data_IF_213541195683
#
_entry.id   IF_213541195683
#
_cell.length_a   1.000
_cell.length_b   1.000
_cell.length_c   1.000
_cell.angle_alpha   90.00
_cell.angle_beta   90.00
_cell.angle_gamma   90.00
#
_symmetry.space_group_name_H-M   'P 1'
#
loop_
_entity.id
_entity.type
_entity.pdbx_description
1 polymer ?
#
# COMPACT_ATOMS: atom_id res chain seq x y z
N UNK A 1 -17.99 11.10 -18.29
CA UNK A 1 -18.37 9.38 -17.82
C UNK A 1 -18.13 8.34 -17.69
N UNK A 2 -17.65 8.19 -18.74
CA UNK A 2 -17.19 6.67 -19.18
C UNK A 2 -15.92 6.04 -18.28
N UNK A 3 -14.96 7.00 -18.57
CA UNK A 3 -13.73 6.91 -18.00
C UNK A 3 -13.63 6.43 -16.67
N UNK A 4 -14.30 7.35 -15.95
CA UNK A 4 -14.82 6.81 -14.22
C UNK A 4 -15.34 5.57 -14.42
N UNK A 5 -16.08 4.86 -14.96
CA UNK A 5 -16.99 3.67 -14.70
C UNK A 5 -15.86 2.87 -15.07
N UNK A 6 -15.10 3.13 -16.26
CA UNK A 6 -13.57 2.32 -16.54
C UNK A 6 -12.95 2.00 -15.21
N UNK A 7 -12.47 3.26 -14.22
CA UNK A 7 -11.85 3.24 -13.33
C UNK A 7 -12.35 2.79 -12.05
N UNK A 8 -14.12 1.92 -11.90
CA UNK A 8 -14.66 2.10 -10.90
C UNK A 8 -13.67 0.80 -11.28
N UNK A 9 -13.31 -0.77 -11.67
CA UNK A 9 -13.22 -1.76 -11.48
C UNK A 9 -11.76 -2.05 -11.04
N UNK A 10 -10.35 -1.28 -12.04
CA UNK A 10 -9.33 -0.71 -11.33
C UNK A 10 -9.26 -0.71 -9.81
N UNK A 11 -9.76 0.47 -9.30
CA UNK A 11 -9.49 0.85 -7.98
C UNK A 11 -9.91 0.21 -7.16
N UNK A 12 -11.25 -0.44 -7.14
CA UNK A 12 -11.63 -1.04 -6.57
C UNK A 12 -10.72 -2.61 -6.38
N UNK A 13 -10.30 -3.05 -7.14
CA UNK A 13 -9.32 -4.14 -7.12
C UNK A 13 -8.46 -3.59 -6.40
N UNK A 14 -7.48 -2.44 -6.91
CA UNK A 14 -6.76 -1.63 -6.32
C UNK A 14 -6.56 -1.66 -4.52
N UNK A 15 -7.83 -1.10 -4.35
CA UNK A 15 -8.29 -1.11 -2.61
C UNK A 15 -8.30 -2.31 -2.16
N UNK A 16 -8.85 -3.22 -2.97
CA UNK A 16 -9.05 -4.57 -1.58
C UNK A 16 -7.52 -5.18 -1.58
N UNK A 17 -6.71 -5.32 -2.85
CA UNK A 17 -5.60 -5.88 -3.05
C UNK A 17 -4.69 -5.24 -2.39
N UNK A 18 -4.77 -4.15 -2.28
CA UNK A 18 -3.88 -2.98 -1.28
C UNK A 18 -4.00 -3.21 0.32
N UNK A 19 -5.11 -3.49 0.84
CA UNK A 19 -5.66 -3.49 1.84
C UNK A 19 -5.17 -5.32 2.41
N UNK A 20 -5.81 -6.07 1.71
CA UNK A 20 -5.32 -7.78 1.99
C UNK A 20 -3.82 -7.74 2.08
N UNK A 21 -3.03 -7.08 1.03
CA UNK A 21 -1.36 -6.94 1.21
C UNK A 21 -0.71 -6.34 2.33
N UNK A 22 -2.19 -5.44 2.68
CA UNK A 22 -1.17 -4.80 3.78
C UNK A 22 -1.00 -5.01 5.69
N UNK A 23 -2.85 -5.84 5.31
CA UNK A 23 -3.07 -6.67 6.95
C UNK A 23 -2.02 -7.60 6.77
N UNK A 24 -1.77 -8.31 5.92
CA UNK A 24 -1.06 -9.42 5.84
C UNK A 24 0.29 -9.21 6.46
N UNK A 25 1.04 -7.86 5.95
CA UNK A 25 2.15 -7.93 6.56
C UNK A 25 2.25 -7.23 8.07
N UNK A 26 1.09 -6.60 8.17
CA UNK A 26 0.76 -6.36 9.61
C UNK A 26 0.62 -6.72 10.49
N UNK A 27 -0.18 -7.92 10.09
CA UNK A 27 -0.28 -9.59 10.90
C UNK A 27 1.06 -10.20 11.31
N UNK A 28 1.96 -10.50 9.91
CA UNK A 28 3.01 -10.58 10.32
C UNK A 28 4.15 -9.87 11.19
N UNK A 29 3.88 -8.82 11.36
CA UNK A 29 5.21 -7.76 11.66
C UNK A 29 4.77 -7.99 13.50
N UNK A 30 2.99 -8.26 13.76
CA UNK A 30 2.66 -8.21 14.98
C UNK A 30 2.98 -9.96 15.57
N UNK A 31 3.14 -10.70 14.88
CA UNK A 31 3.75 -11.78 15.39
C UNK A 31 5.33 -12.26 15.55
N UNK A 32 6.10 -11.37 14.48
CA UNK A 32 7.36 -11.48 15.09
C UNK A 32 7.78 -10.65 16.21
N UNK A 33 7.14 -9.61 16.40
CA UNK A 33 7.20 -8.72 17.87
C UNK A 33 6.64 -10.00 19.20
N UNK A 34 5.44 -10.28 18.61
CA UNK A 34 5.55 -11.55 20.14
C UNK A 34 6.05 -12.67 20.40
N UNK A 35 7.33 -13.05 19.22
CA UNK A 35 7.80 -13.63 19.66
C UNK A 35 9.09 -13.20 20.29
N UNK A 36 9.89 -12.17 19.50
CA UNK A 36 10.85 -11.37 20.37
C UNK A 36 10.93 -10.60 21.65
N UNK A 37 9.55 -10.39 21.91
CA UNK A 37 9.19 -9.59 23.41
C UNK A 37 9.09 -11.48 24.46
N UNK A 38 8.58 -12.47 23.88
CA UNK A 38 8.56 -13.93 24.83
C UNK A 38 10.01 -13.75 25.31
N UNK A 39 10.93 -13.41 24.38
CA UNK A 39 12.52 -13.64 24.71
C UNK A 39 13.18 -13.10 25.41
N UNK A 40 12.98 -12.23 25.34
CA UNK A 40 13.26 -10.29 25.96
C UNK A 40 12.83 -9.93 26.57
N UNK A 41 12.61 -9.65 28.36
CA UNK A 41 12.41 -9.07 29.46
C UNK A 41 12.14 -7.63 29.47
N UNK A 42 11.12 -7.02 29.77
CA UNK A 42 11.20 -5.54 29.35
C UNK A 42 12.09 -4.56 29.70
N UNK A 43 11.61 -3.36 28.89
CA UNK A 43 12.33 -2.14 28.64
C UNK A 43 11.33 -1.03 28.59
N UNK A 44 11.55 -0.37 28.66
CA UNK A 44 10.50 1.48 28.54
C UNK A 44 11.81 1.71 27.28
N UNK A 45 10.60 1.65 26.01
CA UNK A 45 11.24 1.76 24.91
C UNK A 45 10.67 2.78 23.83
N UNK A 46 11.66 3.33 23.12
CA UNK A 46 11.44 4.89 22.22
C UNK A 46 10.77 4.07 21.20
N UNK A 47 9.80 5.17 20.28
CA UNK A 47 9.26 5.19 18.97
C UNK A 47 9.67 4.20 18.00
N UNK A 48 11.31 4.94 17.78
CA UNK A 48 11.96 3.99 17.13
C UNK A 48 12.32 2.82 17.21
N UNK A 49 12.85 2.52 18.22
CA UNK A 49 13.27 1.08 18.63
C UNK A 49 11.80 -0.10 18.95
N UNK A 50 10.41 0.70 18.99
CA UNK A 50 9.64 -0.02 18.51
C UNK A 50 9.50 -0.12 16.79
N UNK A 51 9.81 0.47 15.75
CA UNK A 51 9.87 0.02 14.31
C UNK A 51 10.82 -0.82 14.70
N UNK A 52 12.02 -1.03 15.06
CA UNK A 52 12.80 -2.28 14.61
C UNK A 52 12.34 -3.35 15.43
N UNK A 53 11.25 -2.94 16.58
CA UNK A 53 10.94 -4.50 17.68
C UNK A 53 9.91 -5.38 16.24
N UNK A 54 8.85 -4.05 15.71
CA UNK A 54 8.29 -4.67 14.81
C UNK A 54 8.44 -5.22 13.28
N UNK A 55 9.66 -4.85 13.03
CA UNK A 55 10.36 -4.94 12.15
C UNK A 55 9.87 -4.67 11.19
N UNK A 56 9.24 -2.84 11.06
CA UNK A 56 8.08 -2.19 10.26
C UNK A 56 8.82 -1.95 9.05
N UNK A 57 10.19 -1.44 9.18
CA UNK A 57 10.86 -1.51 8.01
C UNK A 57 11.01 -2.87 6.78
N UNK A 58 11.29 -3.59 7.10
CA UNK A 58 10.87 -4.80 6.08
C UNK A 58 9.67 -5.27 5.93
N UNK A 59 8.63 -4.90 6.74
CA UNK A 59 7.50 -5.35 6.43
C UNK A 59 6.64 -4.13 5.37
N UNK A 60 6.65 -3.29 5.53
CA UNK A 60 6.62 -1.49 4.56
C UNK A 60 7.46 -2.37 3.26
N UNK A 61 8.89 -2.62 3.59
CA UNK A 61 9.24 -2.66 2.32
C UNK A 61 9.11 -3.65 1.69
N UNK A 62 8.41 -5.20 2.01
CA UNK A 62 7.88 -5.58 1.24
C UNK A 62 6.51 -5.57 0.71
N UNK A 63 5.24 -5.03 1.27
CA UNK A 63 4.23 -4.44 1.11
C UNK A 63 4.19 -3.61 -0.04
N UNK A 64 5.88 -2.80 -0.09
CA UNK A 64 5.92 -1.73 -1.46
C UNK A 64 5.91 -2.72 -2.46
N UNK A 65 6.99 -3.70 -2.57
CA UNK A 65 7.83 -4.44 -3.44
C UNK A 65 6.25 -5.26 -4.06
N UNK A 66 5.66 -5.45 -2.90
CA UNK A 66 4.16 -6.50 -3.77
C UNK A 66 3.12 -5.96 -4.60
N UNK A 67 3.10 -4.53 -4.16
CA UNK A 67 2.01 -3.69 -4.69
C UNK A 67 2.66 -2.74 -5.85
N UNK A 68 4.21 -2.66 -6.03
CA UNK A 68 4.59 -2.33 -7.33
C UNK A 68 4.27 -3.51 -8.00
N UNK A 69 4.69 -4.96 -8.01
CA UNK A 69 4.86 -5.40 -9.00
C UNK A 69 3.22 -5.32 -9.56
N UNK A 70 2.00 -5.61 -8.53
CA UNK A 70 0.19 -5.45 -8.68
C UNK A 70 0.15 -4.28 -9.46
N UNK A 71 0.73 -2.89 -9.41
CA UNK A 71 0.76 -1.72 -10.04
C UNK A 71 1.67 -2.29 -11.40
N UNK A 72 2.56 -2.60 -11.69
CA UNK A 72 3.46 -2.81 -13.30
C UNK A 72 1.96 -3.54 -13.50
N UNK A 73 1.59 -4.60 -13.45
CA UNK A 73 0.69 -5.44 -13.60
C UNK A 73 -1.01 -4.53 -14.20
N UNK A 74 -1.42 -4.04 -13.33
CA UNK A 74 -2.61 -3.22 -13.85
C UNK A 74 -2.20 -1.74 -14.62
N UNK A 75 -1.16 -1.14 -13.97
CA UNK A 75 -0.81 -0.12 -15.46
C UNK A 75 -0.65 -0.72 -16.82
N UNK A 76 0.04 -1.75 -17.12
CA UNK A 76 0.29 -2.36 -18.36
C UNK A 76 -1.63 -2.80 -19.09
N UNK A 77 -1.86 -3.62 -18.27
CA UNK A 77 -3.19 -3.96 -19.02
C UNK A 77 -4.44 -3.66 -18.87
N UNK A 78 -4.44 -2.58 -18.01
CA UNK A 78 -6.31 -1.77 -17.24
C UNK A 78 -6.13 -0.10 -18.19
N UNK A 79 -4.94 0.33 -18.39
CA UNK A 79 -4.26 1.64 -18.62
C UNK A 79 -4.11 1.88 -19.86
N UNK A 80 -2.69 1.60 -19.73
CA UNK A 80 -1.56 1.30 -21.52
C UNK A 80 -2.85 1.02 -22.44
N UNK A 81 -2.89 -0.23 -22.02
CA UNK A 81 -3.93 -1.34 -23.52
C UNK A 81 -4.95 -0.60 -23.78
N UNK A 82 -5.65 -0.13 -22.72
CA UNK A 82 -7.56 0.83 -22.86
C UNK A 82 -7.27 2.03 -23.32
N UNK A 83 -5.89 2.68 -23.40
CA UNK A 83 -5.82 4.24 -23.64
C UNK A 83 -5.90 5.20 -22.57
N UNK A 84 -6.57 4.90 -21.31
CA UNK A 84 -6.59 5.83 -20.40
C UNK A 84 -5.19 6.72 -20.20
N UNK A 85 -5.49 8.01 -19.66
CA UNK A 85 -4.94 9.08 -19.76
C UNK A 85 -4.06 9.44 -18.61
N UNK A 86 -3.00 10.13 -17.97
CA UNK A 86 -2.19 10.33 -17.05
C UNK A 86 -3.21 10.90 -16.27
N UNK A 87 -4.18 11.47 -16.19
CA UNK A 87 -4.93 12.23 -15.22
C UNK A 87 -6.19 11.05 -14.65
N UNK A 88 -5.99 10.03 -15.20
CA UNK A 88 -6.87 8.26 -14.52
C UNK A 88 -6.12 7.78 -13.92
N UNK A 89 -4.41 8.23 -14.07
CA UNK A 89 -3.99 7.32 -13.31
C UNK A 89 -3.68 8.03 -11.98
N UNK A 90 -3.69 9.52 -11.92
CA UNK A 90 -3.16 10.12 -10.46
C UNK A 90 -4.57 10.19 -10.13
N UNK A 91 -5.96 9.91 -10.92
CA UNK A 91 -7.40 9.58 -9.78
C UNK A 91 -7.36 8.08 -8.85
N UNK A 92 -6.66 6.70 -10.17
CA UNK A 92 -6.28 5.78 -9.24
C UNK A 92 -5.60 5.92 -8.31
N UNK A 93 -4.15 6.31 -8.64
CA UNK A 93 -3.60 6.49 -7.25
C UNK A 93 -3.82 7.30 -5.86
N UNK A 94 -4.93 8.33 -6.20
CA UNK A 94 -5.30 9.07 -5.03
C UNK A 94 -6.65 8.08 -4.41
N UNK A 95 -7.21 7.49 -5.48
CA UNK A 95 -8.30 7.63 -4.90
C UNK A 95 -8.50 5.57 -4.06
N UNK A 96 -7.68 4.78 -4.59
CA UNK A 96 -7.12 3.51 -4.18
C UNK A 96 -6.16 3.94 -3.12
N UNK A 97 -5.65 4.69 -2.83
CA UNK A 97 -4.75 5.25 -1.40
C UNK A 97 -5.51 5.68 -0.24
N UNK A 98 -6.34 6.83 -0.81
CA UNK A 98 -7.46 7.17 0.25
C UNK A 98 -8.12 6.42 0.42
N UNK A 99 -9.10 5.99 -0.03
CA UNK A 99 -9.70 5.02 0.32
C UNK A 99 -9.40 3.77 1.04
N UNK A 100 -8.29 3.10 0.95
CA UNK A 100 -7.93 2.50 1.90
C UNK A 100 -7.24 3.14 2.88
N UNK A 101 -6.42 4.15 3.18
CA UNK A 101 -6.07 4.76 4.02
C UNK A 101 -7.28 4.62 5.61
N UNK A 102 -8.25 5.37 4.79
CA UNK A 102 -9.62 5.96 5.44
C UNK A 102 -10.12 4.49 6.34
N UNK A 103 -10.32 3.03 4.83
CA UNK A 103 -10.21 1.87 5.78
C UNK A 103 -9.65 1.40 6.59
N UNK A 104 -7.79 1.33 6.65
CA UNK A 104 -7.04 0.92 7.66
C UNK A 104 -7.61 2.06 8.89
N UNK A 105 -7.71 3.69 8.71
CA UNK A 105 -8.21 4.25 9.92
C UNK A 105 -9.02 3.29 10.68
N UNK A 106 -10.02 3.22 9.85
CA UNK A 106 -11.49 2.71 10.33
C UNK A 106 -11.14 0.98 11.45
N UNK A 107 -10.56 0.48 10.72
CA UNK A 107 -10.17 -0.69 11.51
C UNK A 107 -9.27 -0.73 12.31
N UNK A 108 -8.83 0.34 12.90
CA UNK A 108 -7.99 0.49 13.87
C UNK A 108 -8.80 1.44 15.15
N UNK A 109 -10.42 1.32 14.89
CA UNK A 109 -11.02 2.04 16.06
C UNK A 109 -11.14 2.21 17.65
N UNK A 110 -10.13 0.90 17.91
CA UNK A 110 -10.16 0.96 19.74
C UNK A 110 -8.76 1.22 19.81
N UNK A 111 -7.74 1.54 18.89
CA UNK A 111 -5.98 2.47 19.10
C UNK A 111 -6.44 3.25 19.18
N UNK A 112 -5.13 4.36 20.12
CA UNK A 112 -5.20 5.70 19.95
C UNK A 112 -4.95 6.38 18.53
N UNK A 113 -5.08 7.50 18.59
CA UNK A 113 -5.40 8.35 17.73
C UNK A 113 -3.70 8.49 16.65
N UNK A 114 -3.05 8.76 17.27
CA UNK A 114 -1.46 8.60 17.03
C UNK A 114 -1.40 6.69 16.29
N UNK A 115 -1.59 5.68 16.27
CA UNK A 115 -1.82 4.44 16.19
C UNK A 115 -2.53 4.39 14.82
N UNK A 116 -3.49 4.82 14.73
CA UNK A 116 -4.64 4.99 13.68
C UNK A 116 -3.91 5.95 12.46
N UNK A 117 -3.46 7.61 12.64
CA UNK A 117 -2.30 7.61 11.98
C UNK A 117 -1.43 7.23 10.92
N UNK A 118 -0.53 6.75 11.98
CA UNK A 118 0.46 5.73 11.72
C UNK A 118 0.52 4.95 10.93
N UNK A 119 -0.35 3.66 10.97
CA UNK A 119 -1.41 2.84 9.93
C UNK A 119 -1.53 3.54 9.01
N UNK A 120 -2.51 4.45 8.98
CA UNK A 120 -3.10 4.69 7.76
C UNK A 120 -1.70 5.17 6.83
N UNK A 121 -0.60 5.95 7.22
CA UNK A 121 0.57 6.47 6.89
C UNK A 121 1.48 5.46 6.07
N UNK A 122 1.63 4.65 6.90
CA UNK A 122 2.38 3.24 6.97
C UNK A 122 1.76 2.37 5.38
N UNK A 123 0.43 2.50 5.04
CA UNK A 123 -0.40 2.16 3.96
C UNK A 123 -0.25 2.83 3.06
N UNK A 124 -0.60 4.51 3.17
CA UNK A 124 -0.64 5.10 1.95
C UNK A 124 0.94 5.40 1.56
N UNK A 125 1.50 5.69 2.20
CA UNK A 125 3.10 6.48 1.41
C UNK A 125 4.21 5.37 0.71
N UNK A 126 3.32 4.35 1.04
CA UNK A 126 4.39 2.96 0.21
C UNK A 126 3.51 2.51 -1.06
N UNK A 127 2.50 2.54 -0.68
CA UNK A 127 1.24 2.84 -1.77
C UNK A 127 1.56 3.51 -3.14
N UNK A 128 1.43 5.16 -2.99
CA UNK A 128 1.78 5.88 -3.88
C UNK A 128 3.17 5.47 -4.26
N UNK A 129 4.34 5.78 -3.84
CA UNK A 129 5.54 5.18 -4.22
C UNK A 129 5.79 4.07 -5.47
N UNK A 130 5.01 3.06 -4.54
CA UNK A 130 4.86 1.90 -5.38
C UNK A 130 4.20 2.03 -7.06
N UNK A 131 3.00 2.83 -6.94
CA UNK A 131 2.15 3.16 -8.01
C UNK A 131 3.01 4.19 -8.79
N UNK A 132 3.46 5.21 -8.40
CA UNK A 132 4.28 6.14 -9.47
C UNK A 132 5.24 5.21 -9.78
N UNK A 133 6.30 4.42 -9.15
CA UNK A 133 7.11 3.91 -10.01
C UNK A 133 6.99 2.70 -10.82
N UNK A 134 5.77 2.34 -10.75
CA UNK A 134 4.98 0.94 -11.39
C UNK A 134 4.41 1.35 -12.53
N UNK A 135 3.29 2.87 -12.38
CA UNK A 135 3.11 3.22 -13.73
C UNK A 135 4.39 3.83 -14.78
N UNK A 136 5.14 4.34 -13.59
CA UNK A 136 6.20 4.91 -14.77
C UNK A 136 7.68 3.97 -15.85
N UNK A 137 7.44 2.17 -14.78
CA UNK A 137 8.15 1.30 -15.53
C UNK A 137 7.30 1.00 -16.84
N UNK A 138 5.84 0.77 -16.21
CA UNK A 138 5.18 0.27 -16.91
C UNK A 138 4.51 1.13 -18.63
N UNK A 139 4.91 2.59 -18.81
CA UNK A 139 5.11 3.35 -19.48
C UNK A 139 6.08 3.27 -20.61
N UNK A 140 7.60 3.09 -19.84
CA UNK A 140 8.69 2.59 -20.82
C UNK A 140 8.77 1.63 -21.01
N UNK A 141 8.33 0.46 -20.39
CA UNK A 141 8.05 -0.63 -21.45
C UNK A 141 6.96 -0.76 -22.30
N UNK A 142 5.75 0.11 -22.05
CA UNK A 142 4.68 0.11 -23.54
C UNK A 142 5.68 0.84 -24.27
N UNK A 143 5.96 2.29 -24.37
CA UNK A 143 6.34 2.88 -25.54
C UNK A 143 7.70 2.66 -26.08
N UNK A 144 8.44 1.30 -25.44
CA UNK A 144 9.31 0.31 -26.46
C UNK A 144 8.94 -0.79 -26.97
N UNK A 145 7.74 -1.55 -26.73
CA UNK A 145 7.20 -2.63 -26.98
C UNK A 145 6.06 -1.98 -28.58
N UNK A 146 5.86 -0.56 -28.40
CA UNK A 146 5.09 -0.45 -29.64
C UNK A 146 5.79 0.34 -30.55
#
# INVERSE_FOLDING_TARGET
>A
MEHLVQLMLPISFGVITSIFTFLFFEKKAIETKRYNEKENEKNNISLSENFKRYDTDRNVRNYSLVMLVFTLFVSYFAFFTQGLNLIDVFVYIFLTTFIGSAIIFALKIRKSILVKVFASFLYGAPLIASSIFGFLISYIIYANLK
#
